data_IF_310119423492
#
_entry.id   IF_310119423492
#
_cell.length_a   1.000
_cell.length_b   1.000
_cell.length_c   1.000
_cell.angle_alpha   90.00
_cell.angle_beta   90.00
_cell.angle_gamma   90.00
#
_symmetry.space_group_name_H-M   'P 1'
#
loop_
_entity.id
_entity.type
_entity.pdbx_description
1 polymer ?
#
# COMPACT_ATOMS: atom_id res chain seq x y z
N UNK A 1 -35.92 -0.18 1.36
CA UNK A 1 -34.22 -0.98 1.01
C UNK A 1 -33.72 -1.44 1.62
N UNK A 2 -33.80 -1.55 2.79
CA UNK A 2 -33.76 -2.92 4.27
C UNK A 2 -33.50 -4.27 3.00
N UNK A 3 -34.59 -5.07 2.53
CA UNK A 3 -34.53 -5.78 1.90
C UNK A 3 -33.86 -6.47 0.97
N UNK A 4 -32.75 -5.36 0.76
CA UNK A 4 -31.85 -5.35 -0.88
C UNK A 4 -30.52 -5.54 0.21
N UNK A 5 -30.19 -4.84 1.76
CA UNK A 5 -29.40 -4.87 1.92
C UNK A 5 -29.18 -6.54 2.98
N UNK A 6 -29.79 -6.69 3.56
CA UNK A 6 -29.78 -8.25 3.46
C UNK A 6 -29.25 -9.22 3.26
N UNK A 7 -30.21 -9.16 1.94
CA UNK A 7 -29.61 -10.02 0.49
C UNK A 7 -28.24 -9.93 0.47
N UNK A 8 -27.47 -9.16 0.29
CA UNK A 8 -26.17 -8.54 -0.17
C UNK A 8 -25.02 -8.86 1.20
N UNK A 9 -25.92 -8.87 2.69
CA UNK A 9 -24.70 -9.10 3.87
C UNK A 9 -24.58 -8.24 4.17
N UNK A 10 -24.78 -6.92 3.89
CA UNK A 10 -24.36 -5.54 4.10
C UNK A 10 -25.67 -4.77 5.57
N UNK A 11 -26.12 -3.87 5.75
CA UNK A 11 -26.87 -3.06 6.56
C UNK A 11 -27.16 -1.88 6.53
N UNK A 12 -28.18 -0.88 6.91
CA UNK A 12 -28.26 0.40 6.88
C UNK A 12 -27.68 0.54 8.29
N UNK A 13 -27.19 1.84 8.55
CA UNK A 13 -27.17 2.32 9.67
C UNK A 13 -28.04 4.18 9.31
N UNK A 14 -28.68 4.45 10.10
CA UNK A 14 -29.24 5.83 10.04
C UNK A 14 -28.43 7.00 10.60
N UNK A 15 -27.96 7.66 10.29
CA UNK A 15 -27.32 8.96 10.97
C UNK A 15 -27.64 9.87 12.03
N UNK A 16 -29.12 9.78 12.03
CA UNK A 16 -30.11 10.28 13.22
C UNK A 16 -29.13 9.75 14.68
N UNK A 17 -28.69 8.43 14.98
CA UNK A 17 -28.58 8.03 15.86
C UNK A 17 -27.02 7.74 15.97
N UNK A 18 -26.49 8.43 15.35
CA UNK A 18 -25.27 9.13 15.45
C UNK A 18 -24.47 8.03 14.35
N UNK A 19 -22.80 8.51 14.41
CA UNK A 19 -21.88 8.26 12.76
C UNK A 19 -21.53 6.56 13.20
N UNK A 20 -22.00 5.77 12.42
CA UNK A 20 -21.42 4.66 13.05
C UNK A 20 -19.91 3.76 12.65
N UNK A 21 -19.31 3.55 13.77
CA UNK A 21 -17.59 3.31 13.40
C UNK A 21 -17.80 2.61 12.22
N UNK A 22 -16.74 2.30 11.43
CA UNK A 22 -15.95 2.00 10.65
C UNK A 22 -15.14 0.74 10.43
N UNK A 23 -15.29 -0.54 10.21
CA UNK A 23 -14.25 -1.14 10.47
C UNK A 23 -14.36 -2.18 8.86
N UNK A 24 -13.12 -2.47 8.38
CA UNK A 24 -12.43 -3.29 7.69
C UNK A 24 -12.85 -4.59 8.05
N UNK A 25 -13.90 -5.14 7.27
CA UNK A 25 -14.36 -7.08 7.47
C UNK A 25 -14.18 -7.80 5.77
N UNK A 26 -13.74 -8.82 6.35
CA UNK A 26 -13.84 -9.76 5.35
C UNK A 26 -14.81 -10.11 4.53
N UNK A 27 -14.44 -11.00 3.04
CA UNK A 27 -15.64 -11.05 2.43
C UNK A 27 -16.59 -11.89 3.11
N UNK A 28 -17.64 -11.92 2.95
CA UNK A 28 -18.52 -13.23 3.66
C UNK A 28 -18.62 -13.31 5.26
N UNK A 29 -18.40 -12.34 5.66
CA UNK A 29 -19.10 -12.06 7.35
C UNK A 29 -19.58 -11.34 7.24
N UNK A 30 -20.54 -10.72 8.59
CA UNK A 30 -21.64 -9.95 8.91
C UNK A 30 -20.79 -8.23 8.33
N UNK A 31 -21.41 -7.91 7.43
CA UNK A 31 -20.63 -6.31 7.17
C UNK A 31 -21.54 -5.30 8.28
N UNK A 32 -22.45 -5.47 8.81
CA UNK A 32 -23.11 -4.50 9.92
C UNK A 32 -23.37 -4.63 11.21
N UNK A 33 -23.39 -4.26 11.89
CA UNK A 33 -24.11 -4.50 13.53
C UNK A 33 -24.76 -3.27 14.03
N UNK A 34 -24.53 -3.30 15.51
CA UNK A 34 -25.34 -2.23 16.42
C UNK A 34 -24.56 -1.14 16.68
N UNK A 35 -24.11 -0.14 15.55
CA UNK A 35 -23.32 0.97 16.01
C UNK A 35 -21.82 0.94 15.14
N UNK A 36 -21.84 -0.06 14.35
CA UNK A 36 -20.78 -0.32 13.44
C UNK A 36 -21.17 -0.85 12.02
N UNK A 37 -20.31 -0.55 11.13
CA UNK A 37 -20.59 -0.47 9.57
C UNK A 37 -18.97 -0.70 8.92
N UNK A 38 -19.55 -2.79 8.32
CA UNK A 38 -18.00 -3.28 8.19
C UNK A 38 -18.11 -2.64 6.57
N UNK A 39 -16.87 -2.01 6.11
CA UNK A 39 -16.31 -1.96 4.53
C UNK A 39 -15.24 -3.34 4.46
N UNK A 40 -16.04 -3.60 3.25
CA UNK A 40 -15.51 -4.27 2.19
C UNK A 40 -13.73 -4.64 2.06
N UNK A 41 -12.87 -5.40 2.60
CA UNK A 41 -11.67 -5.24 2.09
C UNK A 41 -11.68 -5.44 0.84
N UNK A 42 -11.54 -4.88 -0.28
CA UNK A 42 -11.28 -4.49 -1.24
C UNK A 42 -10.17 -5.04 -1.84
N UNK A 43 -8.78 -5.38 -1.09
CA UNK A 43 -7.40 -5.51 -1.51
C UNK A 43 -6.50 -4.27 -2.48
N UNK A 44 -7.39 -3.14 -2.39
CA UNK A 44 -7.32 -2.07 -2.43
C UNK A 44 -5.58 -1.48 -2.40
N UNK A 45 -4.63 -2.37 -2.25
CA UNK A 45 -3.44 -1.77 -2.83
C UNK A 45 -3.13 -0.96 -3.33
N UNK A 46 -3.47 0.72 -2.87
CA UNK A 46 -2.32 1.58 -3.05
C UNK A 46 -0.97 1.15 -3.44
N UNK A 47 -0.39 1.25 -4.69
CA UNK A 47 0.60 0.82 -4.92
C UNK A 47 1.73 2.25 -4.45
N UNK A 48 2.37 1.98 -3.41
CA UNK A 48 2.51 3.25 -2.97
C UNK A 48 4.19 3.18 -2.43
N UNK A 49 4.59 2.07 -2.99
CA UNK A 49 5.92 1.75 -2.92
C UNK A 49 6.52 1.69 -4.81
N UNK A 50 6.44 2.20 -5.54
CA UNK A 50 7.32 2.65 -6.34
C UNK A 50 8.81 2.84 -5.24
N UNK A 51 9.62 1.88 -5.32
CA UNK A 51 10.99 1.64 -4.87
C UNK A 51 11.83 2.95 -5.59
N UNK A 52 12.06 3.94 -5.59
CA UNK A 52 12.76 4.55 -6.63
C UNK A 52 14.26 4.33 -6.45
N UNK A 53 14.72 3.19 -6.65
CA UNK A 53 16.37 3.33 -6.92
C UNK A 53 16.86 4.30 -7.27
N UNK A 54 17.73 5.04 -6.51
CA UNK A 54 18.46 6.27 -7.29
C UNK A 54 19.13 6.06 -8.12
N UNK A 55 19.06 6.73 -9.42
CA UNK A 55 19.58 6.83 -10.64
C UNK A 55 21.26 6.78 -10.61
N UNK A 56 21.56 7.69 -9.54
CA UNK A 56 22.54 8.11 -9.53
C UNK A 56 23.45 7.19 -8.48
N UNK A 57 23.06 6.02 -7.60
CA UNK A 57 23.52 4.72 -6.98
C UNK A 57 24.35 3.69 -8.06
N UNK A 58 23.57 3.87 -9.81
CA UNK A 58 23.85 3.13 -10.41
C UNK A 58 25.09 3.29 -11.01
N UNK A 59 24.84 5.10 -11.53
CA UNK A 59 26.72 5.65 -11.68
C UNK A 59 27.18 5.76 -11.38
N UNK A 60 27.33 6.51 -9.72
CA UNK A 60 28.44 6.27 -9.30
C UNK A 60 29.08 4.71 -9.18
N UNK A 61 28.65 3.47 -8.85
CA UNK A 61 28.91 1.89 -8.84
C UNK A 61 29.83 1.70 -10.27
N UNK A 62 29.10 2.63 -11.21
CA UNK A 62 29.73 2.37 -12.86
C UNK A 62 31.22 3.05 -12.63
N UNK A 63 31.27 4.53 -12.01
CA UNK A 63 32.43 5.58 -12.26
C UNK A 63 33.34 4.65 -11.36
N UNK A 64 32.76 3.69 -9.90
CA UNK A 64 34.12 3.07 -9.20
C UNK A 64 34.48 2.24 -9.82
N UNK A 65 33.64 1.45 -10.95
CA UNK A 65 34.02 0.11 -11.13
C UNK A 65 35.39 0.67 -12.48
N UNK A 66 35.19 1.72 -12.80
CA UNK A 66 36.09 2.34 -13.71
C UNK A 66 37.30 2.55 -13.77
N UNK A 67 37.06 3.67 -11.99
CA UNK A 67 38.21 4.48 -11.65
C UNK A 67 39.11 3.70 -10.75
N UNK A 68 38.78 2.98 -10.32
CA UNK A 68 39.35 1.77 -9.15
C UNK A 68 40.71 1.33 -10.30
N UNK A 69 40.63 0.17 -11.28
CA UNK A 69 41.94 -0.20 -11.65
C UNK A 69 42.63 0.68 -12.33
N UNK A 70 42.05 2.05 -13.05
CA UNK A 70 42.95 3.00 -13.33
C UNK A 70 43.89 3.98 -12.58
N UNK A 71 43.17 3.90 -11.15
CA UNK A 71 43.97 4.46 -10.16
C UNK A 71 45.15 3.78 -9.76
N UNK A 72 44.91 2.72 -9.96
CA UNK A 72 46.43 1.46 -9.63
C UNK A 72 47.62 1.74 -10.73
N UNK A 73 46.78 2.03 -12.13
CA UNK A 73 47.95 2.04 -13.26
C UNK A 73 48.86 3.51 -12.90
N UNK A 74 48.22 4.20 -12.72
CA UNK A 74 49.13 5.79 -11.66
C UNK A 74 49.77 5.69 -10.52
N UNK A 75 49.51 4.11 -9.98
CA UNK A 75 50.24 3.87 -9.10
C UNK A 75 52.05 3.58 -9.33
N UNK A 76 52.18 2.94 -10.17
CA UNK A 76 53.27 1.86 -10.69
C UNK A 76 54.23 3.16 -11.75
N UNK A 77 53.60 3.84 -12.22
CA UNK A 77 53.85 4.85 -13.10
C UNK A 77 54.92 5.96 -12.82
N UNK A 78 55.12 5.84 -11.02
CA UNK A 78 56.09 7.23 -11.05
C UNK A 78 57.24 6.81 -9.82
#
# INVERSE_FOLDING_TARGET
MQPVADQTGGGLAWFEDGMPRLLKVEKGRTMAGSGWMGLRDNNAYRVTAVTELPLFATLAALAALLAVPHSAGCREGR
#
